data_IF_031734567190
#
_entry.id   IF_031734567190
#
_cell.length_a   1.000
_cell.length_b   1.000
_cell.length_c   1.000
_cell.angle_alpha   90.00
_cell.angle_beta   90.00
_cell.angle_gamma   90.00
#
_symmetry.space_group_name_H-M   'P 1'
#
loop_
_entity.id
_entity.type
_entity.pdbx_description
1 polymer ?
#
# COMPACT_ATOMS: atom_id res chain seq x y z
N UNK A 1 6.42 -17.05 -9.42
CA UNK A 1 6.62 -16.84 -7.98
C UNK A 1 5.59 -15.68 -7.36
N UNK A 2 5.35 -15.75 -6.30
CA UNK A 2 4.77 -14.70 -5.50
C UNK A 2 5.55 -13.19 -5.14
N UNK A 3 5.00 -12.42 -5.58
CA UNK A 3 6.00 -11.09 -5.08
C UNK A 3 5.00 -9.75 -4.46
N UNK A 4 4.99 -9.18 -3.44
CA UNK A 4 4.40 -8.23 -3.07
C UNK A 4 5.17 -6.85 -3.04
N UNK A 5 4.24 -5.68 -3.27
CA UNK A 5 4.92 -4.20 -3.53
C UNK A 5 4.34 -3.77 -2.40
N UNK A 6 5.31 -3.27 -1.66
CA UNK A 6 5.18 -2.34 -0.33
C UNK A 6 5.36 -0.78 -0.70
N UNK A 7 4.68 0.20 -0.33
CA UNK A 7 4.38 1.23 -0.78
C UNK A 7 3.40 1.90 -0.38
N UNK A 8 3.65 3.54 0.15
CA UNK A 8 2.75 4.60 0.64
C UNK A 8 1.68 5.20 -0.56
N UNK A 9 0.49 5.45 0.37
CA UNK A 9 -0.36 6.40 -1.33
C UNK A 9 -0.94 7.37 -0.28
N UNK A 10 -0.07 8.81 -0.88
CA UNK A 10 -0.28 9.99 -0.02
C UNK A 10 -1.69 10.77 -0.36
N UNK A 11 -2.12 11.59 0.18
CA UNK A 11 -3.51 11.94 0.69
C UNK A 11 -3.93 13.18 -0.62
N UNK A 12 -4.93 13.00 -1.00
CA UNK A 12 -5.00 13.79 -2.62
C UNK A 12 -4.87 15.49 -2.12
N UNK A 13 -4.38 16.01 -3.81
CA UNK A 13 -4.26 17.70 -2.85
C UNK A 13 -5.08 18.26 -3.01
N UNK A 14 -6.80 18.08 -2.89
CA UNK A 14 -7.45 18.70 -2.94
C UNK A 14 -8.32 17.73 -1.85
N UNK A 15 -7.56 16.76 -0.85
CA UNK A 15 -8.28 16.09 0.05
C UNK A 15 -6.63 16.10 1.35
N UNK A 16 -6.18 16.82 2.34
CA UNK A 16 -5.40 16.62 3.08
C UNK A 16 -5.43 15.56 3.83
N UNK A 17 -6.04 15.20 3.89
CA UNK A 17 -6.08 13.46 4.63
C UNK A 17 -7.10 12.37 4.36
N UNK A 18 -6.78 11.53 5.09
CA UNK A 18 -7.48 10.06 4.84
C UNK A 18 -8.46 10.42 5.87
N UNK A 19 -9.48 9.66 6.24
CA UNK A 19 -11.07 9.83 7.26
C UNK A 19 -10.92 8.44 7.76
N UNK A 20 -10.84 7.83 9.09
CA UNK A 20 -11.40 6.40 9.30
C UNK A 20 -12.49 6.99 10.41
N UNK A 21 -13.27 6.45 10.79
CA UNK A 21 -14.22 6.19 11.49
C UNK A 21 -13.27 5.74 13.19
N UNK A 22 -13.46 6.05 13.51
CA UNK A 22 -12.76 5.46 15.28
C UNK A 22 -14.03 5.09 16.43
N UNK A 23 -14.30 4.06 16.68
CA UNK A 23 -15.36 3.47 17.61
C UNK A 23 -14.99 2.70 18.32
N UNK A 24 -14.17 3.29 19.73
CA UNK A 24 -13.62 2.85 21.07
C UNK A 24 -14.69 1.83 21.53
N UNK A 25 -16.03 2.27 21.29
CA UNK A 25 -17.04 1.15 22.16
C UNK A 25 -17.32 -0.26 21.26
N UNK A 26 -16.81 -0.17 20.22
CA UNK A 26 -17.44 -1.60 19.02
C UNK A 26 -16.47 -1.51 17.98
N UNK A 27 -14.79 -1.89 18.30
CA UNK A 27 -13.90 -2.19 17.29
C UNK A 27 -14.47 -2.92 16.48
N UNK A 28 -14.16 -2.68 14.93
CA UNK A 28 -14.50 -3.90 14.00
C UNK A 28 -16.03 -3.91 12.99
N UNK A 29 -16.95 -2.68 13.16
CA UNK A 29 -18.41 -2.51 12.90
C UNK A 29 -17.82 -1.08 12.07
N UNK A 30 -18.29 -1.26 10.58
CA UNK A 30 -18.45 -0.16 9.74
C UNK A 30 -19.05 0.59 10.08
N UNK A 31 -19.18 1.88 11.03
CA UNK A 31 -20.79 2.56 11.04
C UNK A 31 -20.74 3.95 10.11
N UNK A 32 -21.85 4.04 9.24
CA UNK A 32 -22.14 5.17 8.68
C UNK A 32 -21.55 6.61 9.07
N UNK A 33 -20.59 7.67 8.71
CA UNK A 33 -20.58 8.76 9.69
C UNK A 33 -21.53 9.62 9.75
N UNK A 34 -22.61 9.60 9.05
CA UNK A 34 -23.57 10.12 9.27
C UNK A 34 -24.41 9.55 10.32
N UNK A 35 -24.45 8.80 10.88
CA UNK A 35 -25.48 8.20 12.08
C UNK A 35 -24.89 8.06 13.37
N UNK A 36 -23.32 8.68 13.53
CA UNK A 36 -22.40 8.39 14.99
C UNK A 36 -21.79 9.96 15.23
N UNK A 37 -21.45 10.39 16.19
CA UNK A 37 -20.54 11.23 16.70
C UNK A 37 -19.27 10.31 16.76
N UNK A 38 -18.60 9.46 15.91
CA UNK A 38 -17.42 8.91 16.22
C UNK A 38 -16.32 10.03 15.89
N UNK A 39 -15.30 9.64 16.93
CA UNK A 39 -13.90 10.48 16.63
C UNK A 39 -13.62 9.81 15.28
N UNK A 40 -13.14 10.63 14.21
CA UNK A 40 -12.50 10.60 13.18
C UNK A 40 -11.17 10.28 12.96
N UNK A 41 -10.26 9.37 12.83
CA UNK A 41 -9.02 9.75 12.82
C UNK A 41 -7.92 10.08 11.08
N UNK A 42 -7.56 10.85 11.12
CA UNK A 42 -7.12 11.30 9.90
C UNK A 42 -5.10 11.21 10.01
N UNK A 43 -5.42 10.66 8.33
CA UNK A 43 -3.63 10.33 8.36
C UNK A 43 -3.09 10.90 6.79
N UNK A 44 -2.09 11.61 7.05
CA UNK A 44 -1.98 12.00 5.73
C UNK A 44 -1.22 10.94 4.23
N UNK A 45 -1.32 9.79 4.51
CA UNK A 45 -0.53 9.00 4.03
C UNK A 45 -1.33 7.34 4.45
N UNK A 46 -1.61 6.65 3.87
CA UNK A 46 -1.99 5.13 3.77
C UNK A 46 -0.87 4.12 3.44
N UNK A 47 -0.72 3.46 4.67
CA UNK A 47 0.46 1.97 3.77
C UNK A 47 -0.20 0.89 3.23
N UNK A 48 0.13 0.28 2.42
CA UNK A 48 -0.34 -0.42 1.05
C UNK A 48 0.47 -1.87 1.08
N UNK A 49 0.17 -2.76 0.87
CA UNK A 49 1.00 -4.15 0.31
C UNK A 49 0.00 -4.76 -0.27
N UNK A 50 0.65 -4.92 -1.70
CA UNK A 50 -0.30 -5.03 -2.93
C UNK A 50 0.57 -6.69 -3.47
N UNK A 51 -0.47 -7.86 -3.47
CA UNK A 51 0.18 -9.35 -3.81
C UNK A 51 0.12 -8.92 -5.75
N UNK A 52 1.28 -9.74 -5.70
CA UNK A 52 1.89 -9.88 -7.40
C UNK A 52 1.70 -11.61 -7.86
N UNK A 53 0.49 -12.32 -8.08
CA UNK A 53 0.91 -13.70 -8.15
C UNK A 53 1.17 -14.03 -9.06
N UNK A 54 2.33 -14.82 -9.30
CA UNK A 54 2.22 -15.99 -10.52
C UNK A 54 3.25 -15.15 -11.47
N UNK A 55 3.75 -13.86 -11.07
CA UNK A 55 4.84 -13.47 -11.88
C UNK A 55 6.52 -14.04 -12.12
N UNK A 56 7.36 -13.62 -12.69
CA UNK A 56 8.39 -13.46 -13.12
C UNK A 56 8.77 -12.09 -12.50
N UNK A 57 10.15 -11.76 -12.11
CA UNK A 57 10.60 -10.86 -11.44
C UNK A 57 10.03 -9.05 -12.67
N UNK A 58 10.96 -9.60 -14.04
CA UNK A 58 10.48 -8.41 -14.45
C UNK A 58 8.57 -8.02 -15.13
N UNK A 59 8.50 -9.43 -14.88
CA UNK A 59 6.35 -8.99 -15.43
C UNK A 59 6.28 -8.27 -13.69
N UNK A 60 6.69 -8.60 -12.35
CA UNK A 60 6.69 -8.20 -11.37
C UNK A 60 6.57 -6.29 -10.95
N UNK A 61 7.86 -6.41 -11.61
CA UNK A 61 8.08 -5.29 -11.85
C UNK A 61 6.85 -4.17 -12.50
N UNK A 62 6.49 -4.67 -13.89
CA UNK A 62 6.05 -4.24 -14.45
C UNK A 62 4.48 -3.52 -14.27
N UNK A 63 3.69 -5.04 -13.47
CA UNK A 63 2.52 -4.37 -12.89
C UNK A 63 2.45 -3.79 -11.62
N UNK A 64 3.83 -3.71 -10.75
CA UNK A 64 3.98 -3.07 -9.38
C UNK A 64 4.54 -1.44 -10.49
N UNK A 65 4.63 -1.14 -11.41
CA UNK A 65 4.66 0.16 -11.71
C UNK A 65 3.40 0.75 -12.21
N UNK A 66 2.19 0.08 -12.63
CA UNK A 66 1.17 0.53 -12.97
C UNK A 66 -0.14 0.84 -11.56
N UNK A 67 0.69 -0.03 -10.48
CA UNK A 67 0.24 0.28 -9.44
C UNK A 67 0.79 1.97 -8.76
N UNK A 68 2.18 1.58 -8.63
CA UNK A 68 2.71 2.90 -8.22
C UNK A 68 1.66 4.24 -8.56
N UNK A 69 1.46 4.03 -10.07
CA UNK A 69 1.42 5.06 -11.10
C UNK A 69 0.00 5.96 -10.47
N UNK A 70 -0.96 4.79 -10.58
CA UNK A 70 -2.24 4.90 -10.16
C UNK A 70 -2.46 5.69 -8.52
N UNK A 71 -1.23 5.09 -7.83
CA UNK A 71 -1.73 5.73 -6.62
C UNK A 71 -0.54 6.78 -5.79
N UNK A 72 0.10 7.58 -6.92
CA UNK A 72 1.01 8.71 -6.64
C UNK A 72 1.92 9.07 -5.58
N UNK A 73 2.30 7.27 -5.60
CA UNK A 73 3.56 6.48 -4.58
C UNK A 73 4.64 7.14 -5.10
N UNK A 74 5.43 8.14 -4.43
CA UNK A 74 6.60 8.04 -5.26
C UNK A 74 8.02 7.00 -4.87
N UNK A 75 7.95 5.85 -4.08
CA UNK A 75 8.75 5.54 -3.79
C UNK A 75 8.24 3.77 -3.44
N UNK A 76 8.44 2.75 -3.44
CA UNK A 76 7.98 1.40 -3.25
C UNK A 76 9.24 0.19 -3.19
N UNK A 77 8.61 -0.82 -2.97
CA UNK A 77 9.86 -2.03 -2.57
C UNK A 77 9.03 -3.09 -2.86
N UNK A 78 9.77 -3.50 -3.27
CA UNK A 78 9.10 -5.24 -4.11
C UNK A 78 9.94 -6.78 -3.31
N UNK A 79 8.90 -7.21 -3.10
CA UNK A 79 9.60 -8.41 -2.33
C UNK A 79 8.92 -10.20 -2.72
N UNK A 80 10.18 -11.07 -2.97
CA UNK A 80 9.51 -11.97 -3.16
C UNK A 80 8.70 -12.51 -1.63
N UNK A 81 7.98 -13.03 -1.90
CA UNK A 81 7.50 -13.83 -0.99
C UNK A 81 6.64 -15.15 -1.35
N UNK A 82 7.12 -16.22 -1.20
CA UNK A 82 6.25 -17.19 -1.89
C UNK A 82 5.33 -17.88 -0.49
N UNK A 83 5.13 -17.05 0.57
CA UNK A 83 4.19 -17.40 1.75
C UNK A 83 3.04 -17.39 1.48
N UNK A 84 2.96 -16.13 0.56
CA UNK A 84 1.94 -15.16 0.59
C UNK A 84 1.12 -14.31 1.84
N UNK A 85 1.90 -13.86 2.34
CA UNK A 85 1.74 -13.46 3.19
C UNK A 85 1.62 -11.37 2.81
N UNK A 86 0.12 -10.96 4.00
CA UNK A 86 -0.13 -9.71 4.14
C UNK A 86 0.48 -8.82 5.11
N UNK A 87 1.98 -9.59 5.74
CA UNK A 87 2.24 -9.05 7.17
C UNK A 87 3.19 -7.95 6.20
N UNK A 88 3.52 -6.93 6.49
CA UNK A 88 4.66 -5.65 6.52
C UNK A 88 5.59 -6.38 6.51
N UNK A 89 6.62 -6.33 5.82
CA UNK A 89 8.03 -6.65 5.28
C UNK A 89 8.55 -7.99 5.46
N UNK A 90 7.37 -9.14 5.38
CA UNK A 90 7.66 -10.33 4.93
C UNK A 90 8.37 -10.38 3.48
N UNK A 91 8.94 -11.41 3.40
CA UNK A 91 9.79 -11.88 1.93
C UNK A 91 11.34 -11.31 1.96
N UNK A 92 11.70 -11.80 0.67
CA UNK A 92 13.22 -11.17 -0.08
C UNK A 92 13.35 -9.86 -0.55
N UNK A 93 13.46 -8.93 -0.42
CA UNK A 93 13.39 -7.64 -0.47
C UNK A 93 14.30 -8.26 -2.01
N UNK A 94 13.76 -7.92 -3.65
CA UNK A 94 14.09 -8.18 -4.77
C UNK A 94 14.75 -6.47 -5.42
N UNK A 95 14.03 -5.90 -4.91
CA UNK A 95 13.97 -4.22 -6.16
C UNK A 95 13.39 -3.08 -4.93
N UNK A 96 14.03 -2.16 -4.89
CA UNK A 96 13.37 -0.51 -4.79
C UNK A 96 13.00 0.18 -5.79
N UNK A 97 11.64 1.05 -5.67
CA UNK A 97 11.63 1.63 -6.84
C UNK A 97 11.49 3.12 -6.13
N UNK A 98 12.11 3.97 -7.04
CA UNK A 98 11.64 5.66 -6.76
C UNK A 98 11.58 6.50 -8.37
N UNK A 99 10.77 7.21 -7.82
CA UNK A 99 10.01 8.32 -9.19
C UNK A 99 11.18 8.70 -10.06
N UNK A 100 12.43 9.10 -9.54
CA UNK A 100 13.74 9.80 -10.19
C UNK A 100 14.77 8.76 -10.55
N UNK A 101 14.93 7.39 -10.25
CA UNK A 101 15.85 6.60 -10.70
C UNK A 101 14.95 5.05 -11.24
N UNK A 102 13.73 4.79 -11.15
CA UNK A 102 13.11 4.00 -11.50
C UNK A 102 13.32 2.64 -10.52
N UNK A 103 13.24 1.40 -11.22
CA UNK A 103 13.67 0.21 -10.07
C UNK A 103 15.25 -0.10 -9.82
N UNK A 104 15.62 -0.35 -9.01
CA UNK A 104 16.89 -0.56 -8.51
C UNK A 104 16.66 -2.19 -7.94
N UNK A 105 17.87 -2.97 -8.21
CA UNK A 105 17.93 -4.18 -7.64
C UNK A 105 18.81 -4.23 -6.34
N UNK A 106 18.31 -5.10 -5.75
CA UNK A 106 18.57 -5.30 -3.99
C UNK A 106 20.26 -6.29 -4.45
#
# INVERSE_FOLDING_TARGET
MNYFLEYTIPAAPDNAEFEFPHDEIRPGTTIPLSETNADVVHTPELPARTGIIGATVPEAKLEAEQLITHSRATEASLYEDPSNSLQAGVGTLVATFTEVSGWQDA
#
